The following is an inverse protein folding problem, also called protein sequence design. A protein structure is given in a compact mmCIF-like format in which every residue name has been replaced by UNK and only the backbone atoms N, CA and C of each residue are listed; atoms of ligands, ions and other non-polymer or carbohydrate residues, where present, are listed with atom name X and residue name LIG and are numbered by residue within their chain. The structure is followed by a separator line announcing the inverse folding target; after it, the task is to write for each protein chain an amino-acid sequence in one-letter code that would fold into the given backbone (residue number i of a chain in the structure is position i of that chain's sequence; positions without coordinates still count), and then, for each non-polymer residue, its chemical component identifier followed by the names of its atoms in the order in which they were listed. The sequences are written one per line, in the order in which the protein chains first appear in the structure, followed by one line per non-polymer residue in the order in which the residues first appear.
data_IF_809796885047
#
_entry.id   IF_809796885047
#
_cell.length_a   1.000
_cell.length_b   1.000
_cell.length_c   1.000
_cell.angle_alpha   90.00
_cell.angle_beta   90.00
_cell.angle_gamma   90.00
#
_symmetry.space_group_name_H-M   'P 1'
#
loop_
_entity.id
_entity.type
_entity.pdbx_description
1 polymer ?
#
# COMPACT_ATOMS: atom_id res chain seq x y z
N UNK A 1 3.58 -16.25 9.04
CA UNK A 1 4.97 -15.64 9.46
C UNK A 1 5.81 -15.61 8.08
N UNK A 2 6.82 -14.68 8.17
CA UNK A 2 7.87 -15.05 7.12
C UNK A 2 8.86 -15.45 7.63
N UNK A 3 9.23 -15.96 8.96
CA UNK A 3 10.26 -17.11 9.43
C UNK A 3 9.90 -18.26 8.79
N UNK A 4 8.46 -18.92 8.83
CA UNK A 4 7.59 -20.06 8.19
C UNK A 4 8.20 -20.24 7.04
N UNK A 5 8.40 -19.29 6.42
CA UNK A 5 8.57 -19.49 4.63
C UNK A 5 9.82 -18.77 4.52
N UNK A 6 10.63 -18.39 5.33
CA UNK A 6 12.43 -18.50 5.04
C UNK A 6 12.40 -16.83 4.41
N UNK A 7 11.70 -16.00 4.53
CA UNK A 7 11.68 -14.80 3.41
C UNK A 7 11.90 -13.56 3.96
N UNK A 8 12.24 -12.59 3.29
CA UNK A 8 12.50 -11.32 3.97
C UNK A 8 11.19 -10.32 3.45
N UNK A 9 11.03 -8.91 4.57
CA UNK A 9 10.12 -8.26 3.99
C UNK A 9 10.18 -7.37 2.89
N UNK A 10 11.75 -7.05 2.25
CA UNK A 10 12.10 -6.32 0.87
C UNK A 10 11.41 -7.19 0.15
N UNK A 11 11.54 -8.96 0.22
CA UNK A 11 10.98 -9.71 -1.16
C UNK A 11 9.96 -9.48 -1.48
N UNK A 12 9.07 -9.51 -0.26
CA UNK A 12 7.39 -9.86 -0.36
C UNK A 12 6.57 -8.72 -1.26
N UNK A 13 5.65 -9.00 -2.01
CA UNK A 13 4.32 -8.04 -2.26
C UNK A 13 2.99 -8.22 -1.15
N UNK A 14 3.06 -6.78 -0.86
CA UNK A 14 1.79 -6.66 0.25
C UNK A 14 0.49 -6.09 -0.66
N UNK A 15 -0.63 -6.73 -0.54
CA UNK A 15 -1.84 -5.97 -0.92
C UNK A 15 -2.81 -5.81 0.04
N UNK A 16 -3.37 -4.41 0.90
CA UNK A 16 -4.12 -3.81 1.71
C UNK A 16 -5.03 -3.72 1.68
N UNK A 17 -6.29 -4.24 1.27
CA UNK A 17 -7.54 -3.86 1.24
C UNK A 17 -8.11 -3.32 2.03
N UNK A 18 -8.08 -1.97 2.07
CA UNK A 18 -8.51 -0.99 2.67
C UNK A 18 -7.98 0.21 3.20
N UNK A 19 -8.15 1.67 3.33
CA UNK A 19 -7.56 2.68 3.30
C UNK A 19 -8.02 3.90 4.30
N UNK A 20 -8.50 3.39 5.18
CA UNK A 20 -8.77 3.80 6.55
C UNK A 20 -7.41 3.14 7.35
N UNK A 21 -8.24 4.01 8.86
CA UNK A 21 -7.11 3.99 9.73
C UNK A 21 -6.46 3.05 9.63
N UNK A 22 -6.49 2.08 9.86
CA UNK A 22 -5.82 0.60 10.04
C UNK A 22 -4.43 0.47 8.56
N UNK A 23 -5.68 0.60 7.73
CA UNK A 23 -4.65 0.49 6.43
C UNK A 23 -3.55 1.54 6.39
N UNK A 24 -3.71 3.09 6.52
CA UNK A 24 -3.10 3.57 6.35
C UNK A 24 -1.87 3.46 7.62
N UNK A 25 -1.71 3.08 8.67
CA UNK A 25 -1.33 2.82 9.64
C UNK A 25 -0.03 1.83 9.52
N UNK A 26 -0.80 0.66 9.03
CA UNK A 26 -0.06 -0.95 8.53
C UNK A 26 0.98 -0.60 7.82
N UNK A 27 0.23 0.26 6.60
CA UNK A 27 0.72 0.36 5.14
C UNK A 27 1.99 1.36 5.12
N UNK A 28 1.79 2.30 6.37
CA UNK A 28 3.19 3.34 6.58
C UNK A 28 3.95 2.06 7.38
N UNK A 29 3.90 1.56 7.97
CA UNK A 29 4.51 0.95 9.06
C UNK A 29 4.98 0.02 7.84
N UNK A 30 4.93 -1.25 7.23
CA UNK A 30 5.53 -1.72 6.30
C UNK A 30 6.52 -1.23 5.38
N UNK A 31 6.22 -0.05 5.45
CA UNK A 31 6.76 0.91 4.22
C UNK A 31 8.22 1.49 5.16
N UNK A 32 8.20 1.43 6.09
CA UNK A 32 9.50 2.15 6.97
C UNK A 32 10.36 0.33 7.11
N UNK A 33 9.01 -0.10 7.80
CA UNK A 33 9.97 -1.69 8.24
C UNK A 33 10.76 -2.17 6.86
N UNK A 34 10.80 -1.67 5.24
CA UNK A 34 11.14 -2.29 4.30
C UNK A 34 10.67 -2.16 3.10
N UNK A 35 9.33 -3.10 3.34
CA UNK A 35 8.33 -3.07 2.36
C UNK A 35 8.29 -2.19 1.47
N UNK A 36 8.68 -2.31 0.11
CA UNK A 36 8.72 -1.37 -1.09
C UNK A 36 7.90 -1.47 -1.92
N UNK A 37 7.26 -3.08 -2.15
CA UNK A 37 6.04 -3.58 -3.04
C UNK A 37 4.96 -3.94 -2.31
N UNK A 38 4.17 -2.63 -2.10
CA UNK A 38 2.74 -2.40 -1.20
C UNK A 38 1.83 -1.66 -2.58
N UNK A 39 0.50 -2.59 -2.19
CA UNK A 39 -1.01 -2.11 -2.94
C UNK A 39 -1.97 -1.83 -1.99
N UNK A 40 -2.43 -0.63 -2.23
CA UNK A 40 -3.36 -0.49 -1.31
C UNK A 40 -4.55 0.19 -2.46
N UNK A 41 -5.52 -0.29 -1.75
CA UNK A 41 -7.02 0.30 -2.73
C UNK A 41 -8.25 0.46 -1.53
N UNK A 42 -8.83 1.04 -1.60
CA UNK A 42 -10.33 1.30 -0.73
C UNK A 42 -11.49 0.72 -2.09
N UNK A 43 -12.87 1.14 -1.36
CA UNK A 43 -13.81 1.23 -2.29
C UNK A 43 -14.25 1.54 -3.44
N UNK A 44 -13.01 1.97 -4.07
CA UNK A 44 -12.75 2.57 -5.29
C UNK A 44 -11.80 2.12 -5.89
N UNK A 45 -10.96 0.70 -6.08
CA UNK A 45 -10.02 0.26 -5.98
C UNK A 45 -8.45 0.89 -5.56
N UNK A 46 -7.52 1.01 -6.62
CA UNK A 46 -6.55 1.07 -6.48
C UNK A 46 -5.77 2.81 -5.30
N UNK A 47 -5.48 2.90 -4.98
CA UNK A 47 -4.68 4.64 -4.60
C UNK A 47 -3.47 4.16 -5.14
N UNK A 48 -2.82 5.94 -6.35
CA UNK A 48 -2.80 5.82 -7.22
C UNK A 48 -2.21 7.63 -7.02
N UNK A 49 -0.70 7.74 -7.49
CA UNK A 49 -0.69 9.22 -7.50
C UNK A 49 -1.41 10.33 -8.65
N UNK A 50 -2.24 11.34 -8.19
CA UNK A 50 -3.18 11.68 -9.40
C UNK A 50 -4.38 11.71 -9.45
N UNK A 51 -5.15 10.29 -8.58
CA UNK A 51 -6.64 9.69 -8.65
C UNK A 51 -7.39 11.17 -7.88
N UNK A 52 -8.05 11.25 -8.73
CA UNK A 52 -9.34 12.57 -8.35
C UNK A 52 -10.27 12.16 -7.69
N UNK A 53 -10.91 10.64 -7.44
CA UNK A 53 -12.12 10.64 -6.89
C UNK A 53 -11.85 9.56 -5.60
N UNK A 54 -12.57 10.36 -4.74
CA UNK A 54 -12.43 9.88 -3.07
C UNK A 54 -11.01 10.30 -2.36
N UNK A 55 -10.52 10.61 -2.99
CA UNK A 55 -8.99 11.39 -1.92
C UNK A 55 -9.30 12.16 -1.45
N UNK A 56 -8.49 12.05 -0.09
CA UNK A 56 -8.15 13.04 1.12
C UNK A 56 -6.33 12.95 1.75
N UNK A 57 -6.51 13.88 2.39
CA UNK A 57 -4.94 13.86 3.35
C UNK A 57 -3.89 12.69 2.68
N UNK A 58 -4.47 11.84 3.92
CA UNK A 58 -3.88 10.46 4.26
C UNK A 58 -4.05 9.58 2.84
N UNK A 59 -4.78 9.49 2.11
CA UNK A 59 -4.69 8.76 1.03
C UNK A 59 -3.73 9.19 -0.07
N UNK A 60 -3.57 10.74 -0.48
CA UNK A 60 -2.74 11.31 -0.95
C UNK A 60 -1.14 11.39 -0.08
N UNK A 61 -1.05 10.54 1.01
CA UNK A 61 -0.03 10.26 1.62
C UNK A 61 0.66 8.38 1.32
N UNK A 62 -0.74 7.78 1.33
CA UNK A 62 -0.52 6.39 1.08
C UNK A 62 -0.35 6.52 -0.46
N UNK A 63 -0.58 7.18 -1.35
CA UNK A 63 -0.47 7.17 -2.91
C UNK A 63 0.84 8.15 -3.49
N UNK A 64 1.89 8.34 -2.47
CA UNK A 64 3.15 8.67 -2.68
C UNK A 64 4.24 7.75 -2.60
N UNK A 65 3.51 6.13 -1.71
CA UNK A 65 4.48 5.19 -1.07
C UNK A 65 4.13 4.15 -1.79
N UNK A 66 2.72 3.86 -1.94
CA UNK A 66 1.94 2.50 -2.69
C UNK A 66 2.26 2.75 -4.31
N UNK A 67 1.42 1.39 -5.30
CA UNK A 67 1.11 1.28 -6.67
C UNK A 67 1.87 1.88 -7.21
N UNK A 68 3.53 1.86 -7.02
CA UNK A 68 4.22 2.42 -7.90
C UNK A 68 4.15 2.46 -9.33
N UNK A 69 4.11 1.52 -9.73
CA UNK A 69 4.04 0.56 -11.10
C UNK A 69 3.05 0.27 -12.11
N UNK A 70 1.88 0.59 -11.88
CA UNK A 70 0.68 0.18 -12.59
C UNK A 70 -0.32 1.13 -12.16
N UNK A 71 -0.45 2.11 -11.81
CA UNK A 71 -2.19 2.56 -11.35
C UNK A 71 -3.05 2.11 -11.20
N UNK A 72 -2.61 0.81 -10.06
CA UNK A 72 -3.69 -0.21 -9.75
C UNK A 72 -3.98 -1.50 -10.37
N UNK A 73 -3.41 -1.88 -11.62
CA UNK A 73 -3.25 -3.09 -12.33
C UNK A 73 -2.72 -4.19 -11.59
N UNK A 74 -3.38 -5.37 -11.21
CA UNK A 74 -2.44 -6.30 -10.49
C UNK A 74 -1.65 -7.00 -11.27
#
# INVERSE_FOLDING_TARGET
SLVLVNKKISEIKVVIAGAGSAGYGIGKLLYFAGCKNIIILDSKGAIYKGRKDSMNKYKNEIAEFTNRYEQGLL
#
